data_IF_301047057490
#
_entry.id   IF_301047057490
#
_cell.length_a   1.000
_cell.length_b   1.000
_cell.length_c   1.000
_cell.angle_alpha   90.00
_cell.angle_beta   90.00
_cell.angle_gamma   90.00
#
_symmetry.space_group_name_H-M   'P 1'
#
loop_
_entity.id
_entity.type
_entity.pdbx_description
1 polymer ?
#
# COMPACT_ATOMS: atom_id res chain seq x y z
N UNK A 1 -8.85 8.39 16.19
CA UNK A 1 -7.71 9.15 16.32
C UNK A 1 -6.74 8.76 16.04
N UNK A 2 -5.92 7.54 16.82
CA UNK A 2 -4.52 7.25 16.16
C UNK A 2 -4.73 6.37 14.33
N UNK A 3 -5.74 5.91 14.04
CA UNK A 3 -5.96 5.89 12.51
C UNK A 3 -5.39 7.13 11.51
N UNK A 4 -5.53 7.98 11.74
CA UNK A 4 -5.41 9.35 11.45
C UNK A 4 -3.90 9.97 11.26
N UNK A 5 -2.84 9.25 12.13
CA UNK A 5 -1.57 9.01 12.75
C UNK A 5 -1.05 8.65 11.59
N UNK A 6 -1.31 7.55 11.80
CA UNK A 6 -0.63 6.36 10.67
C UNK A 6 -0.59 7.08 9.45
N UNK A 7 -2.32 7.42 8.99
CA UNK A 7 -2.14 8.47 7.30
C UNK A 7 -1.47 9.70 7.39
N UNK A 8 -1.43 10.15 8.51
CA UNK A 8 -0.58 11.51 8.49
C UNK A 8 1.37 11.38 7.98
N UNK A 9 1.46 9.97 8.93
CA UNK A 9 2.97 9.78 8.76
C UNK A 9 3.33 9.04 7.42
N UNK A 10 2.49 8.31 6.81
CA UNK A 10 2.86 7.83 5.23
C UNK A 10 2.59 9.21 4.68
N UNK A 11 1.92 10.30 4.51
CA UNK A 11 1.61 11.73 3.83
C UNK A 11 3.19 11.98 4.52
N UNK A 12 3.36 12.14 5.89
CA UNK A 12 5.00 13.14 5.76
C UNK A 12 6.22 12.61 5.34
N UNK A 13 6.27 10.90 5.75
CA UNK A 13 7.38 10.50 5.18
C UNK A 13 8.29 10.01 3.91
N UNK A 14 6.27 10.51 2.55
CA UNK A 14 6.64 10.55 1.74
C UNK A 14 7.00 12.10 1.14
N UNK A 15 6.08 12.79 1.79
CA UNK A 15 6.84 14.13 1.35
C UNK A 15 8.14 14.22 1.57
N UNK A 16 8.91 13.95 2.56
CA UNK A 16 9.95 14.31 3.02
C UNK A 16 11.31 13.38 2.43
N UNK A 17 10.93 12.14 1.76
CA UNK A 17 11.83 11.78 0.32
C UNK A 17 11.41 12.40 -0.54
N UNK A 18 10.41 12.60 -0.99
CA UNK A 18 9.84 13.30 -2.43
C UNK A 18 11.17 14.31 -2.70
N UNK A 19 11.19 15.46 -1.29
CA UNK A 19 11.68 16.86 -1.37
C UNK A 19 13.54 16.26 -1.43
N UNK A 20 13.62 15.27 -1.07
CA UNK A 20 15.47 14.53 -1.02
C UNK A 20 15.46 14.69 -2.46
N UNK A 21 14.59 13.31 -3.33
CA UNK A 21 14.91 13.13 -4.54
C UNK A 21 14.34 13.88 -5.42
N UNK A 22 13.72 14.52 -5.47
CA UNK A 22 12.77 15.71 -6.35
C UNK A 22 14.63 17.10 -6.66
N UNK A 23 14.53 17.18 -5.38
CA UNK A 23 15.82 18.57 -5.44
C UNK A 23 17.32 17.97 -6.04
N UNK A 24 16.77 17.02 -6.80
CA UNK A 24 18.27 16.48 -7.43
C UNK A 24 17.92 16.54 -8.75
N UNK A 25 16.88 16.12 -8.87
CA UNK A 25 15.75 15.83 -10.39
C UNK A 25 16.14 16.49 -11.90
N UNK A 26 16.44 15.98 -12.85
CA UNK A 26 16.81 16.91 -14.10
C UNK A 26 15.58 17.57 -14.45
N UNK A 27 15.15 18.79 -14.42
CA UNK A 27 13.76 19.85 -14.36
C UNK A 27 13.78 19.65 -16.49
N UNK A 28 14.30 19.35 -17.17
CA UNK A 28 13.93 19.02 -19.06
C UNK A 28 13.28 19.22 -19.01
N UNK A 29 11.74 18.53 -18.57
CA UNK A 29 10.58 17.97 -19.48
C UNK A 29 9.50 17.38 -18.72
N UNK A 30 8.71 17.86 -18.58
CA UNK A 30 7.54 17.35 -17.86
C UNK A 30 7.72 15.57 -17.72
N UNK A 31 7.28 14.97 -18.92
CA UNK A 31 7.57 13.84 -19.45
C UNK A 31 8.59 12.92 -18.71
N UNK A 32 9.74 13.42 -18.73
CA UNK A 32 11.25 12.81 -18.05
C UNK A 32 11.03 12.92 -16.23
N UNK A 33 10.19 14.33 -16.13
CA UNK A 33 10.21 14.26 -14.24
C UNK A 33 9.23 13.35 -13.92
N UNK A 34 8.26 13.35 -14.72
CA UNK A 34 7.23 12.02 -14.54
C UNK A 34 7.73 10.95 -14.55
N UNK A 35 8.34 10.52 -15.05
CA UNK A 35 9.38 9.05 -15.16
C UNK A 35 10.59 8.84 -14.20
N UNK A 36 10.97 10.17 -13.55
CA UNK A 36 11.67 10.41 -12.62
C UNK A 36 10.86 9.80 -11.57
N UNK A 37 9.76 10.49 -11.37
CA UNK A 37 8.78 10.10 -9.98
C UNK A 37 8.42 8.57 -10.14
N UNK A 38 8.09 8.22 -11.22
CA UNK A 38 7.64 6.69 -11.03
C UNK A 38 8.78 5.56 -10.72
N UNK A 39 10.25 6.01 -11.02
CA UNK A 39 11.45 5.38 -10.52
C UNK A 39 11.65 5.24 -9.34
N UNK A 40 12.00 6.33 -8.98
CA UNK A 40 12.20 6.55 -7.18
C UNK A 40 10.91 6.25 -6.02
N UNK A 41 9.68 6.18 -6.57
CA UNK A 41 8.17 5.50 -5.96
C UNK A 41 8.27 4.46 -5.38
N UNK A 42 9.50 3.72 -5.87
CA UNK A 42 9.75 2.08 -5.75
C UNK A 42 10.35 2.29 -4.19
N UNK A 43 11.07 3.69 -3.74
CA UNK A 43 11.65 3.63 -2.21
C UNK A 43 10.27 4.21 -1.44
N UNK A 44 9.39 4.77 -1.87
CA UNK A 44 8.08 5.00 -0.90
C UNK A 44 7.44 3.96 -0.85
N UNK A 45 7.05 3.68 -1.95
CA UNK A 45 6.46 2.00 -1.65
C UNK A 45 7.42 0.96 -0.73
N UNK A 46 8.28 1.00 -0.61
CA UNK A 46 9.15 0.62 0.09
C UNK A 46 8.93 0.66 2.09
N UNK A 47 9.32 2.23 2.36
CA UNK A 47 9.36 3.03 3.07
C UNK A 47 7.45 2.59 4.40
N UNK A 48 6.75 3.05 3.21
CA UNK A 48 5.13 2.75 3.02
C UNK A 48 4.82 1.81 3.38
N UNK A 49 5.17 0.62 3.14
CA UNK A 49 4.23 -0.99 3.25
C UNK A 49 4.83 -0.80 4.89
N UNK A 50 5.92 -0.40 5.33
CA UNK A 50 6.16 -0.48 6.85
C UNK A 50 4.90 0.13 7.67
N UNK A 51 4.57 1.02 6.92
CA UNK A 51 3.95 2.15 7.88
C UNK A 51 2.05 1.77 7.68
N UNK A 52 1.99 1.01 6.52
CA UNK A 52 0.84 0.68 6.23
C UNK A 52 0.68 -0.54 6.65
N UNK A 53 1.54 -1.58 7.00
CA UNK A 53 1.55 -3.12 7.75
C UNK A 53 1.28 -2.38 9.67
N UNK A 54 1.58 -1.73 9.83
CA UNK A 54 1.38 -0.93 10.97
C UNK A 54 -0.17 -0.74 11.05
N UNK A 55 -0.35 0.00 10.10
CA UNK A 55 -1.94 0.78 10.12
C UNK A 55 -2.91 -0.44 9.79
N UNK A 56 -2.33 -1.47 9.40
CA UNK A 56 -3.19 -2.44 9.27
C UNK A 56 -3.09 -3.66 10.28
N UNK A 57 -1.91 -3.96 10.92
CA UNK A 57 -2.56 -4.33 13.01
C UNK A 57 -3.48 -3.56 13.33
N UNK A 58 -3.12 -2.22 13.60
CA UNK A 58 -3.88 -1.42 15.04
C UNK A 58 -5.32 -1.47 14.01
N UNK A 59 -5.49 -2.23 12.77
CA UNK A 59 -7.25 -1.88 12.33
C UNK A 59 -7.31 -3.26 12.77
N UNK A 60 -6.79 -4.54 12.90
CA UNK A 60 -7.13 -5.37 13.27
C UNK A 60 -7.32 -5.98 14.57
N UNK A 61 -6.38 -5.00 15.50
CA UNK A 61 -6.48 -4.80 16.62
C UNK A 61 -7.82 -4.15 16.96
N UNK A 62 -8.27 -3.01 16.78
CA UNK A 62 -9.90 -2.69 16.84
C UNK A 62 -10.85 -3.52 16.67
N UNK A 63 -10.70 -4.35 15.47
CA UNK A 63 -12.04 -4.92 15.01
C UNK A 63 -11.94 -6.28 15.75
N UNK A 64 -10.73 -6.78 16.66
CA UNK A 64 -10.98 -8.11 16.99
C UNK A 64 -10.66 -7.96 18.66
N UNK A 65 -10.77 -6.88 19.17
CA UNK A 65 -10.75 -6.34 20.37
C UNK A 65 -9.26 -7.07 21.09
N UNK A 66 -8.48 -7.32 20.63
CA UNK A 66 -7.83 -7.53 21.31
C UNK A 66 -6.14 -6.81 21.76
N UNK A 67 -5.76 -7.52 22.70
CA UNK A 67 -4.96 -6.81 23.61
C UNK A 67 -3.54 -6.87 22.93
N UNK A 68 -3.40 -6.86 22.07
CA UNK A 68 -2.06 -6.90 21.15
C UNK A 68 -1.11 -5.12 21.82
N UNK A 69 -0.17 -5.34 22.24
CA UNK A 69 0.40 -3.90 22.86
C UNK A 69 1.10 -3.13 21.22
N UNK A 70 0.93 -1.92 21.23
CA UNK A 70 1.88 -0.94 20.45
C UNK A 70 3.17 -1.95 19.37
N UNK A 71 4.14 -2.53 20.90
CA UNK A 71 5.15 -3.28 21.00
C UNK A 71 5.58 -3.95 20.44
N UNK A 72 4.24 -4.84 20.94
CA UNK A 72 4.27 -6.48 19.49
C UNK A 72 4.10 -5.43 18.25
N UNK A 73 3.12 -5.06 17.91
CA UNK A 73 2.98 -4.74 16.89
C UNK A 73 3.88 -4.26 15.62
N UNK A 74 4.99 -3.33 16.44
CA UNK A 74 6.32 -3.34 15.89
C UNK A 74 6.89 -4.45 15.67
N UNK A 75 7.14 -4.78 16.65
CA UNK A 75 8.24 -6.60 16.73
C UNK A 75 7.10 -7.55 15.35
N UNK A 76 6.37 -7.71 15.17
CA UNK A 76 6.13 -8.51 14.08
C UNK A 76 6.30 -7.20 12.98
N UNK A 77 5.97 -6.71 12.74
CA UNK A 77 6.07 -5.52 11.29
C UNK A 77 7.74 -5.58 10.74
N UNK A 78 9.10 -5.39 12.19
CA UNK A 78 9.89 -5.28 12.11
C UNK A 78 10.86 -6.81 11.82
N UNK A 79 9.88 -7.49 12.43
CA UNK A 79 10.58 -9.07 11.95
C UNK A 79 10.47 -9.70 10.88
N UNK A 80 9.57 -9.41 10.25
CA UNK A 80 8.84 -9.77 8.64
C UNK A 80 9.36 -8.77 7.87
N UNK A 81 9.96 -7.86 7.94
CA UNK A 81 10.37 -6.92 6.81
C UNK A 81 10.90 -7.59 5.52
N UNK A 82 11.32 -8.57 5.10
CA UNK A 82 12.00 -8.96 4.30
C UNK A 82 10.19 -9.69 3.32
N UNK A 83 9.30 -10.03 4.24
CA UNK A 83 7.93 -10.12 3.15
C UNK A 83 7.35 -8.85 2.94
N UNK A 84 7.76 -7.32 3.56
CA UNK A 84 6.84 -6.44 3.54
C UNK A 84 7.66 -5.79 2.48
N UNK A 85 9.00 -5.97 2.35
CA UNK A 85 10.14 -5.54 1.28
C UNK A 85 9.37 -6.30 -0.37
N UNK A 86 9.32 -7.69 -0.17
CA UNK A 86 9.05 -8.54 -1.75
C UNK A 86 7.70 -8.07 -1.64
N UNK A 87 6.26 -7.49 -1.21
CA UNK A 87 4.78 -7.02 -1.05
C UNK A 87 5.25 -5.55 -1.82
N UNK A 88 6.35 -4.99 -1.18
CA UNK A 88 6.37 -3.33 -1.70
C UNK A 88 7.10 -3.45 -3.19
N UNK A 89 8.13 -4.84 -3.55
CA UNK A 89 8.45 -4.48 -5.13
C UNK A 89 7.44 -4.83 -5.87
N UNK A 90 7.05 -5.84 -5.63
CA UNK A 90 6.21 -6.67 -6.50
C UNK A 90 4.90 -5.92 -6.17
N UNK A 91 4.21 -5.16 -5.37
CA UNK A 91 2.86 -3.98 -5.16
C UNK A 91 3.55 -2.58 -5.88
N UNK A 92 5.00 -2.12 -5.82
CA UNK A 92 5.14 -1.06 -6.59
C UNK A 92 4.68 -1.37 -8.33
N UNK A 93 5.12 -2.80 -8.79
CA UNK A 93 4.95 -2.66 -10.17
C UNK A 93 3.38 -3.05 -10.53
N UNK A 94 2.78 -3.39 -9.40
CA UNK A 94 1.15 -3.77 -10.07
C UNK A 94 0.43 -2.53 -9.46
N UNK A 95 0.41 -1.99 -8.40
CA UNK A 95 -0.01 -0.08 -8.18
C UNK A 95 0.11 0.66 -10.17
N UNK A 96 1.15 0.65 -10.17
CA UNK A 96 1.06 1.20 -11.49
C UNK A 96 0.04 0.39 -12.93
N UNK A 97 0.12 -0.56 -12.91
CA UNK A 97 -0.70 -1.46 -14.00
C UNK A 97 -2.32 -1.24 -13.51
N UNK A 98 -2.70 -0.16 -12.56
CA UNK A 98 -4.14 -0.13 -12.19
C UNK A 98 -5.20 -0.97 -11.76
N UNK A 99 -5.33 -1.64 -12.60
CA UNK A 99 -6.15 -2.91 -13.02
C UNK A 99 -5.99 -3.80 -11.88
N UNK A 100 -4.27 -4.16 -11.68
CA UNK A 100 -3.76 -4.82 -10.52
C UNK A 100 -3.38 -4.07 -9.17
N UNK A 101 -3.90 -2.84 -8.89
CA UNK A 101 -3.31 -2.08 -8.07
C UNK A 101 -4.01 -2.80 -6.67
N UNK A 102 -5.13 -3.51 -7.02
CA UNK A 102 -5.63 -3.45 -5.34
C UNK A 102 -5.21 -4.50 -4.98
N UNK A 103 -4.17 -5.46 -5.47
CA UNK A 103 -3.62 -6.73 -5.36
C UNK A 103 -2.34 -5.87 -3.89
N UNK A 104 -1.53 -5.29 -4.13
CA UNK A 104 -0.64 -4.79 -3.48
C UNK A 104 -1.62 -4.34 -2.24
N UNK A 105 -2.69 -4.03 -1.81
CA UNK A 105 -3.22 -3.49 -0.46
C UNK A 105 -4.26 -4.93 -0.14
N UNK A 106 -4.72 -5.74 -0.74
CA UNK A 106 -4.64 -6.92 -0.58
C UNK A 106 -3.99 -8.17 -0.03
N UNK A 107 -2.75 -7.68 -0.51
CA UNK A 107 -1.11 -8.38 -0.21
C UNK A 107 -0.99 -8.19 1.24
N UNK A 108 -0.92 -6.73 1.66
CA UNK A 108 -0.55 -6.44 3.18
C UNK A 108 -1.99 -6.71 4.11
N UNK A 109 -3.02 -6.86 3.83
CA UNK A 109 -4.06 -7.75 4.67
C UNK A 109 -3.75 -9.02 4.16
N UNK A 110 -3.64 -9.46 3.55
CA UNK A 110 -3.39 -11.51 3.66
C UNK A 110 -2.05 -12.01 4.87
N UNK A 111 -1.13 -10.84 4.88
CA UNK A 111 -0.01 -10.20 5.99
C UNK A 111 0.10 -10.33 6.84
N UNK A 112 -1.18 -9.65 7.52
CA UNK A 112 -1.65 -8.83 8.83
C UNK A 112 -2.50 -9.48 8.93
N UNK A 113 -3.35 -9.89 8.48
CA UNK A 113 -5.05 -10.43 8.80
C UNK A 113 -4.71 -12.07 8.90
N UNK A 114 -4.46 -12.59 7.85
CA UNK A 114 -3.96 -13.90 7.49
C UNK A 114 -3.00 -14.63 8.27
N UNK A 115 -1.84 -13.55 8.37
CA UNK A 115 -0.38 -14.55 8.64
C UNK A 115 -0.01 -15.07 7.00
N UNK A 116 -0.48 -14.84 6.21
CA UNK A 116 0.44 -15.78 5.08
C UNK A 116 1.71 -14.31 4.44
N UNK A 117 2.78 -15.08 4.12
CA UNK A 117 4.44 -14.63 3.87
C UNK A 117 4.62 -14.82 2.74
N UNK A 118 5.74 -14.14 2.35
CA UNK A 118 6.59 -14.69 1.01
C UNK A 118 5.26 -14.38 -0.09
N UNK A 119 5.51 -14.88 -1.39
CA UNK A 119 4.60 -14.93 -2.38
C UNK A 119 2.96 -15.78 -1.89
N UNK A 120 3.03 -16.55 -1.01
CA UNK A 120 1.66 -16.82 -0.51
C UNK A 120 0.50 -15.33 -0.08
N UNK A 121 1.42 -14.66 0.49
CA UNK A 121 0.54 -13.30 0.26
C UNK A 121 -0.02 -12.64 -1.04
N UNK A 122 1.03 -12.47 -2.09
CA UNK A 122 0.57 -11.76 -3.49
C UNK A 122 -0.38 -13.30 -4.38
N UNK A 123 -0.14 -14.29 -3.91
CA UNK A 123 -0.93 -15.24 -4.85
C UNK A 123 -2.34 -15.70 -4.01
N UNK A 124 -2.74 -14.99 -2.88
CA UNK A 124 -3.71 -14.91 -2.42
C UNK A 124 -4.36 -13.70 -2.48
N UNK A 125 -3.45 -12.62 -2.59
CA UNK A 125 -4.17 -11.06 -3.26
C UNK A 125 -4.72 -11.56 -4.40
N UNK A 126 -3.97 -12.34 -5.60
CA UNK A 126 -4.52 -12.17 -6.95
C UNK A 126 -6.15 -12.78 -6.87
N UNK A 127 -6.34 -14.60 -6.34
CA UNK A 127 -7.16 -15.18 -5.95
C UNK A 127 -7.95 -14.45 -5.85
N UNK A 128 -7.97 -13.50 -4.53
CA UNK A 128 -9.06 -12.79 -4.12
C UNK A 128 -9.44 -11.52 -5.04
N UNK A 129 -8.56 -10.75 -5.81
CA UNK A 129 -9.08 -9.48 -7.01
C UNK A 129 -9.68 -10.17 -7.51
N UNK A 130 -9.78 -11.77 -8.38
CA UNK A 130 -10.91 -12.46 -8.89
C UNK A 130 -12.09 -12.30 -7.88
N UNK A 131 -12.36 -12.78 -7.13
CA UNK A 131 -13.40 -13.05 -6.66
C UNK A 131 -14.15 -12.27 -6.21
N UNK A 132 -13.45 -10.91 -5.64
CA UNK A 132 -14.39 -10.02 -5.05
C UNK A 132 -14.36 -7.96 -5.27
N UNK A 133 -14.98 -8.73 -6.23
CA UNK A 133 -15.46 -6.75 -7.01
C UNK A 133 -14.88 -5.50 -6.29
N UNK A 134 -15.28 -5.76 -4.86
CA UNK A 134 -15.50 -4.75 -4.32
C UNK A 134 -13.71 -4.45 -3.89
N UNK A 135 -12.77 -5.07 -3.96
CA UNK A 135 -11.62 -4.60 -3.76
C UNK A 135 -10.87 -3.23 -5.32
N UNK A 136 -11.90 -3.71 -6.14
CA UNK A 136 -11.49 -2.84 -6.99
C UNK A 136 -12.32 -1.27 -7.19
N UNK A 137 -13.56 -1.28 -6.92
CA UNK A 137 -14.01 -0.37 -6.42
C UNK A 137 -13.48 0.71 -5.08
N UNK A 138 -12.83 0.16 -4.07
CA UNK A 138 -12.25 0.62 -2.96
C UNK A 138 -11.26 1.23 -3.18
N UNK A 139 -10.38 0.52 -4.51
CA UNK A 139 -8.48 0.84 -4.48
C UNK A 139 -8.49 1.56 -5.72
N UNK A 140 -9.14 1.46 -7.19
CA UNK A 140 -8.83 1.58 -8.42
C UNK A 140 -9.02 3.59 -8.21
N UNK A 141 -10.02 4.51 -7.93
CA UNK A 141 -10.22 5.25 -7.50
C UNK A 141 -9.54 6.19 -7.36
N UNK A 142 -8.87 5.42 -5.96
CA UNK A 142 -7.85 6.62 -5.16
C UNK A 142 -6.56 6.49 -5.83
N UNK A 143 -6.27 5.52 -6.08
CA UNK A 143 -5.18 5.15 -6.79
C UNK A 143 -4.82 6.00 -8.06
N UNK A 144 -6.42 5.58 -9.10
CA UNK A 144 -5.89 6.64 -10.08
C UNK A 144 -6.10 7.92 -9.78
N UNK A 145 -6.83 8.52 -9.02
CA UNK A 145 -7.05 9.96 -7.83
C UNK A 145 -5.39 10.38 -7.84
N UNK A 146 -4.46 9.71 -7.07
CA UNK A 146 -3.35 9.59 -6.94
C UNK A 146 -2.31 10.12 -7.80
N UNK A 147 -2.16 9.29 -8.93
CA UNK A 147 -1.47 9.28 -10.19
C UNK A 147 -1.99 10.58 -10.86
N UNK A 148 -3.19 10.64 -11.11
CA UNK A 148 -3.52 11.64 -11.53
C UNK A 148 -2.94 13.21 -10.89
N UNK A 149 -3.46 13.48 -9.41
CA UNK A 149 -2.77 14.26 -8.54
C UNK A 149 -1.52 14.81 -9.04
N UNK A 150 -0.17 13.70 -9.15
CA UNK A 150 1.20 13.97 -9.28
C UNK A 150 1.26 14.27 -10.87
N UNK A 151 0.44 13.67 -12.07
CA UNK A 151 0.37 14.18 -13.49
C UNK A 151 0.17 15.58 -13.55
N UNK A 152 -1.00 15.91 -12.93
CA UNK A 152 -1.39 17.24 -12.86
C UNK A 152 -0.12 18.34 -12.53
N UNK A 153 0.04 17.62 -11.66
CA UNK A 153 0.86 18.96 -10.96
C UNK A 153 2.67 18.83 -11.78
N UNK A 154 2.99 17.73 -12.01
CA UNK A 154 3.80 17.72 -12.83
C UNK A 154 3.97 18.25 -14.18
N UNK A 155 3.04 18.06 -15.16
CA UNK A 155 2.36 18.68 -16.39
C UNK A 155 2.09 20.70 -16.16
N UNK A 156 1.50 20.75 -15.08
CA UNK A 156 1.03 22.07 -14.73
C UNK A 156 2.42 23.21 -14.72
N UNK A 157 3.25 22.21 -13.90
CA UNK A 157 4.73 23.21 -13.51
C UNK A 157 5.28 23.67 -15.16
N UNK A 158 4.96 22.71 -16.28
CA UNK A 158 5.37 23.38 -17.11
C UNK A 158 4.98 24.58 -18.07
N UNK A 159 4.07 24.99 -17.58
CA UNK A 159 2.90 26.18 -17.85
C UNK A 159 3.42 27.33 -16.86
N UNK A 160 4.10 27.21 -15.77
CA UNK A 160 4.22 28.81 -15.04
C UNK A 160 5.27 29.10 -15.20
N UNK A 161 5.31 29.85 -15.71
CA UNK A 161 6.55 30.73 -16.16
C UNK A 161 7.28 31.47 -14.64
N UNK A 162 8.49 31.19 -14.83
CA UNK A 162 9.01 31.53 -13.45
C UNK A 162 9.05 30.79 -12.16
N UNK A 163 8.65 29.69 -11.89
CA UNK A 163 9.10 28.72 -10.68
C UNK A 163 10.53 28.76 -9.99
N UNK A 164 10.74 29.08 -9.26
CA UNK A 164 11.87 29.40 -8.37
C UNK A 164 12.49 27.74 -7.98
N UNK A 165 13.48 27.42 -7.83
CA UNK A 165 14.00 26.15 -7.90
C UNK A 165 13.69 25.49 -6.70
N UNK A 166 13.36 26.09 -5.42
CA UNK A 166 12.81 25.80 -4.19
C UNK A 166 11.29 25.51 -4.68
N UNK A 167 10.58 25.83 -5.16
CA UNK A 167 8.87 26.00 -5.34
C UNK A 167 8.95 24.72 -5.85
N UNK A 168 9.83 24.01 -6.76
CA UNK A 168 9.05 23.09 -7.57
C UNK A 168 9.29 21.04 -6.67
N UNK A 169 10.23 20.90 -6.39
CA UNK A 169 10.19 20.33 -5.21
C UNK A 169 9.21 20.29 -4.28
N UNK A 170 8.97 21.53 -3.80
CA UNK A 170 7.49 21.35 -2.65
C UNK A 170 6.34 21.38 -3.19
N UNK A 171 6.09 22.04 -4.61
CA UNK A 171 4.60 21.58 -5.31
C UNK A 171 4.57 19.77 -5.60
N UNK A 172 5.60 19.38 -5.85
CA UNK A 172 5.20 17.90 -6.30
C UNK A 172 5.82 17.17 -5.21
N UNK A 173 6.48 18.01 -4.18
CA UNK A 173 6.08 16.71 -2.93
C UNK A 173 4.99 16.70 -2.00
N UNK A 174 4.06 17.72 -2.13
CA UNK A 174 3.05 18.24 -1.42
C UNK A 174 2.21 16.93 -2.54
N UNK A 175 2.06 17.13 -3.95
CA UNK A 175 1.13 16.20 -4.70
C UNK A 175 1.17 14.50 -4.38
N UNK A 176 2.64 14.41 -3.85
CA UNK A 176 3.29 12.92 -3.58
C UNK A 176 2.21 12.76 -2.04
N UNK A 177 2.32 13.61 -1.59
CA UNK A 177 1.75 13.93 0.15
C UNK A 177 0.25 13.31 0.03
N UNK A 178 -0.36 13.67 -0.94
CA UNK A 178 -1.90 13.79 -1.27
C UNK A 178 -1.75 12.51 -2.11
N UNK A 179 -1.21 11.61 -2.80
CA UNK A 179 -0.70 10.24 -3.13
C UNK A 179 -1.35 9.87 -2.25
N UNK A 180 -0.21 9.87 -1.47
CA UNK A 180 -0.40 8.86 -0.18
C UNK A 180 -1.19 8.87 0.65
N UNK A 181 -1.87 9.93 1.15
CA UNK A 181 -3.24 10.13 1.73
C UNK A 181 -4.56 8.83 1.01
N UNK A 182 -4.14 8.77 -0.04
CA UNK A 182 -5.27 8.27 -0.97
C UNK A 182 -5.36 7.29 -1.06
N UNK A 183 -4.19 6.59 -1.11
CA UNK A 183 -3.20 5.21 -0.66
C UNK A 183 -3.61 4.23 0.62
N UNK A 184 -3.38 5.78 1.80
CA UNK A 184 -3.64 5.23 3.15
C UNK A 184 -5.23 5.22 3.22
N UNK A 185 -6.59 5.58 2.32
CA UNK A 185 -7.87 5.12 2.16
C UNK A 185 -8.09 3.75 1.77
N UNK A 186 -7.08 3.56 0.57
CA UNK A 186 -7.74 2.97 -0.60
C UNK A 186 -6.79 1.75 0.64
N UNK A 187 -6.16 1.58 1.37
CA UNK A 187 -5.66 0.53 1.89
C UNK A 187 -6.76 0.19 3.55
N UNK A 188 -6.83 1.55 4.09
CA UNK A 188 -7.78 1.27 4.78
C UNK A 188 -9.46 0.27 4.69
N UNK A 189 -9.60 0.55 4.08
CA UNK A 189 -11.18 0.13 3.09
C UNK A 189 -10.85 -1.58 2.95
N UNK A 190 -9.47 -1.63 2.20
CA UNK A 190 -9.48 -2.66 1.49
C UNK A 190 -9.21 -3.62 2.61
N UNK A 191 -8.56 -3.69 3.94
CA UNK A 191 -8.09 -4.01 5.00
C UNK A 191 -9.67 -4.47 5.81
N UNK A 192 -10.48 -3.14 5.98
CA UNK A 192 -11.95 -3.38 6.66
C UNK A 192 -12.84 -4.54 5.79
N UNK A 193 -12.72 -4.62 4.58
CA UNK A 193 -13.41 -5.22 3.66
C UNK A 193 -12.84 -6.59 3.85
N UNK A 194 -11.33 -6.51 3.49
CA UNK A 194 -10.65 -8.63 4.08
C UNK A 194 -11.52 -8.75 5.62
N UNK A 195 -11.27 -8.04 6.41
CA UNK A 195 -12.16 -8.97 7.44
C UNK A 195 -13.37 -8.64 7.52
N UNK A 196 -14.29 -7.48 6.84
CA UNK A 196 -15.18 -8.42 6.88
C UNK A 196 -16.09 -9.48 5.80
N UNK A 197 -14.79 -9.98 5.19
CA UNK A 197 -15.48 -10.91 5.07
C UNK A 197 -14.89 -12.46 5.19
N UNK A 198 -14.20 -12.12 6.39
CA UNK A 198 -14.39 -13.45 7.23
C UNK A 198 -13.74 -14.81 6.51
N UNK A 199 -13.23 -14.26 5.51
CA UNK A 199 -12.59 -15.72 4.61
C UNK A 199 -10.97 -15.00 4.05
N UNK A 200 -10.56 -16.21 4.41
CA UNK A 200 -9.21 -16.62 3.32
C UNK A 200 -9.04 -17.37 2.07
N UNK A 201 -7.89 -17.38 0.81
CA UNK A 201 -7.80 -18.20 0.14
C UNK A 201 -7.15 -19.44 0.39
N UNK A 202 -7.06 -20.64 0.58
CA UNK A 202 -6.19 -21.78 0.62
C UNK A 202 -5.35 -21.46 -0.60
N UNK A 203 -4.50 -21.19 -0.27
CA UNK A 203 -2.73 -21.23 -1.62
C UNK A 203 -3.06 -22.58 -2.25
N UNK A 204 -2.72 -23.84 -1.59
CA UNK A 204 -2.74 -25.27 -2.24
C UNK A 204 -3.82 -24.65 -3.17
N UNK A 205 -5.00 -25.24 -2.76
CA UNK A 205 -6.18 -25.74 -3.34
C UNK A 205 -6.81 -24.92 -3.46
N UNK A 206 -7.19 -23.34 -3.26
CA UNK A 206 -8.00 -22.23 -3.63
C UNK A 206 -9.57 -22.63 -3.33
N UNK A 207 -9.51 -23.43 -1.73
CA UNK A 207 -10.89 -23.40 -1.14
C UNK A 207 -11.08 -21.40 -0.28
N UNK A 208 -12.08 -21.47 0.01
CA UNK A 208 -12.24 -20.41 0.89
C UNK A 208 -12.42 -21.38 2.80
N UNK A 209 -11.62 -20.39 3.04
CA UNK A 209 -11.52 -21.18 4.81
C UNK A 209 -11.41 -19.75 5.58
N UNK A 210 -12.13 -20.15 6.87
CA UNK A 210 -11.87 -19.01 7.74
C UNK A 210 -10.70 -18.18 7.70
N UNK A 211 -10.39 -16.83 8.16
CA UNK A 211 -9.27 -16.26 8.44
C UNK A 211 -8.55 -16.60 9.42
N UNK A 212 -9.49 -16.89 10.46
CA UNK A 212 -8.16 -17.52 11.78
C UNK A 212 -7.88 -19.12 11.58
N UNK A 213 -8.11 -19.80 10.59
CA UNK A 213 -7.92 -21.38 10.36
C UNK A 213 -6.73 -21.36 9.79
N UNK A 214 -6.14 -22.84 11.23
CA UNK A 214 -4.77 -23.02 10.92
C UNK A 214 -4.88 -23.75 9.44
N UNK A 215 -5.91 -25.01 9.44
CA UNK A 215 -5.76 -26.11 8.32
C UNK A 215 -6.44 -25.71 8.01
N UNK A 216 -6.36 -25.94 5.91
CA UNK A 216 -7.27 -26.13 4.87
C UNK A 216 -8.75 -27.69 5.27
N UNK A 217 -9.98 -27.57 5.45
CA UNK A 217 -10.62 -28.39 5.92
C UNK A 217 -11.12 -29.40 4.51
N UNK A 218 -10.64 -28.59 3.30
CA UNK A 218 -10.81 -29.21 2.28
C UNK A 218 -9.51 -29.90 1.84
N UNK A 219 -7.96 -29.99 1.93
CA UNK A 219 -7.44 -30.16 1.05
C UNK A 219 -6.05 -30.52 2.42
N UNK A 220 -6.32 -30.50 3.96
CA UNK A 220 -5.96 -31.02 5.20
C UNK A 220 -4.25 -29.76 5.53
N UNK A 221 -4.13 -29.36 4.15
CA UNK A 221 -2.96 -29.05 4.14
C UNK A 221 -3.02 -27.67 5.42
N UNK A 222 -1.69 -27.35 6.32
CA UNK A 222 -1.72 -25.98 7.12
C UNK A 222 -1.30 -25.01 6.59
N UNK A 223 -1.97 -24.11 7.00
CA UNK A 223 -2.37 -22.48 6.15
C UNK A 223 -1.19 -21.94 7.33
N UNK A 224 -0.35 -21.06 6.94
CA UNK A 224 0.15 -19.89 8.10
C UNK A 224 -1.13 -19.14 9.00
N UNK A 225 -0.78 -18.67 10.11
CA UNK A 225 -1.55 -17.87 11.19
C UNK A 225 -1.20 -16.64 11.45
#
# INVERSE_FOLDING_TARGET
>A
MIMFIYTICAALVNFAISMIFLSSAPLSNSFSTFLWILQFSLVNYGISSIIFSLKSFYIKKEEYKHEITFKEILFKTISNIHNLALISFIGYILAYTLLFSPTYFVAIASFTISGYGGFDTINEAFKQLFRRRKFFVYTIPYITAGLLTVAISVFSLGYIPETDILSYPLILSIAIAVQWILHSIALRKTVEEYISWGLKICVFCGSQVPIEARYCGNCGNRLKS
#
